data_IF_499271337924
#
_entry.id   IF_499271337924
#
_cell.length_a   1.000
_cell.length_b   1.000
_cell.length_c   1.000
_cell.angle_alpha   90.00
_cell.angle_beta   90.00
_cell.angle_gamma   90.00
#
_symmetry.space_group_name_H-M   'P 1'
#
loop_
_entity.id
_entity.type
_entity.pdbx_description
1 polymer ?
#
# COMPACT_ATOMS: atom_id res chain seq x y z
N UNK A 1 -24.37 23.91 48.38
CA UNK A 1 -24.26 23.60 49.94
C UNK A 1 -24.99 22.05 49.93
N UNK A 2 -24.24 21.33 50.60
CA UNK A 2 -23.35 20.99 51.39
C UNK A 2 -22.22 19.32 52.00
N UNK A 3 -21.77 18.64 51.22
CA UNK A 3 -21.23 18.16 52.29
C UNK A 3 -21.08 16.65 52.46
N UNK A 4 -20.81 15.65 51.78
CA UNK A 4 -20.01 14.32 52.46
C UNK A 4 -18.82 13.50 51.53
N UNK A 5 -18.26 13.24 51.13
CA UNK A 5 -17.01 13.34 52.11
C UNK A 5 -17.03 12.20 53.45
N UNK A 6 -15.70 11.44 53.57
CA UNK A 6 -14.89 10.38 54.52
C UNK A 6 -15.51 9.17 54.58
N UNK A 7 -15.04 7.83 55.09
CA UNK A 7 -13.61 7.45 54.80
C UNK A 7 -13.83 6.23 54.46
N UNK A 8 -12.66 4.90 53.54
CA UNK A 8 -10.89 4.89 53.92
C UNK A 8 -10.94 3.65 55.08
N UNK A 9 -10.41 2.75 53.90
CA UNK A 9 -10.35 1.54 54.43
C UNK A 9 -9.52 0.82 53.05
N UNK A 10 -7.99 0.68 52.61
CA UNK A 10 -6.89 0.10 53.75
C UNK A 10 -7.21 -1.37 53.96
N UNK A 11 -6.12 -2.33 53.13
CA UNK A 11 -5.92 -3.64 53.04
C UNK A 11 -4.67 -3.79 52.29
N UNK A 12 -3.55 -4.63 52.89
CA UNK A 12 -2.56 -4.26 52.43
C UNK A 12 -1.47 -6.08 53.07
N UNK A 13 -1.25 -6.70 51.64
CA UNK A 13 -0.83 -7.59 52.29
C UNK A 13 0.82 -7.77 51.59
N UNK A 14 2.08 -8.29 51.66
CA UNK A 14 3.38 -9.09 51.62
C UNK A 14 3.54 -9.75 50.63
N UNK A 15 5.01 -9.26 49.38
CA UNK A 15 6.29 -9.52 50.03
C UNK A 15 6.82 -10.35 50.38
N UNK A 16 7.31 -10.96 49.30
CA UNK A 16 8.03 -12.39 49.78
C UNK A 16 9.13 -12.04 49.34
N UNK A 17 10.96 -12.73 49.37
CA UNK A 17 12.01 -12.03 49.26
C UNK A 17 12.98 -13.61 48.77
N UNK A 18 13.89 -13.30 48.06
CA UNK A 18 14.92 -13.74 47.40
C UNK A 18 15.66 -13.91 46.38
N UNK A 19 17.00 -13.84 46.60
CA UNK A 19 18.08 -13.81 47.34
C UNK A 19 19.15 -13.68 46.51
N UNK A 20 20.10 -13.06 46.82
CA UNK A 20 21.44 -12.62 45.93
C UNK A 20 22.40 -13.85 46.21
N UNK A 21 23.24 -13.70 44.42
CA UNK A 21 24.28 -14.25 44.09
C UNK A 21 25.11 -13.31 42.86
N UNK A 22 26.53 -13.78 43.11
CA UNK A 22 27.22 -12.96 41.96
C UNK A 22 28.60 -13.33 41.53
N UNK A 23 29.15 -12.96 40.63
CA UNK A 23 30.49 -13.16 40.08
C UNK A 23 30.50 -14.01 38.52
N UNK A 24 31.01 -13.51 37.67
CA UNK A 24 31.90 -12.65 36.89
C UNK A 24 32.13 -13.07 35.51
N UNK A 25 32.59 -12.04 34.85
CA UNK A 25 34.02 -12.18 33.48
C UNK A 25 32.97 -11.89 32.06
N UNK A 26 33.35 -11.62 31.36
CA UNK A 26 33.62 -10.18 30.80
C UNK A 26 34.35 -9.72 29.38
N UNK A 27 33.99 -8.89 29.15
CA UNK A 27 33.77 -8.13 27.81
C UNK A 27 32.70 -7.73 27.36
N UNK A 28 32.25 -6.71 26.55
CA UNK A 28 32.53 -4.97 26.89
C UNK A 28 32.62 -4.08 25.30
N UNK A 29 31.89 -3.33 25.67
CA UNK A 29 32.00 -1.64 25.40
C UNK A 29 31.23 -1.57 24.13
N UNK A 30 30.07 -0.66 23.23
CA UNK A 30 30.44 0.88 24.23
C UNK A 30 28.78 1.09 24.31
N UNK A 31 28.32 1.25 25.24
CA UNK A 31 27.36 3.03 25.05
C UNK A 31 27.35 4.14 24.16
N UNK A 32 26.86 4.42 23.25
CA UNK A 32 27.09 5.79 23.04
C UNK A 32 26.05 6.47 22.73
N UNK A 33 25.65 8.12 23.61
CA UNK A 33 24.50 8.76 23.47
C UNK A 33 24.56 9.81 22.45
N UNK A 34 23.44 9.62 21.69
CA UNK A 34 22.76 10.46 20.96
C UNK A 34 22.78 11.00 19.62
N UNK A 35 22.14 11.84 19.02
CA UNK A 35 21.66 12.59 17.69
C UNK A 35 21.50 11.74 16.52
N UNK A 36 20.27 12.05 16.23
CA UNK A 36 19.89 12.34 14.48
C UNK A 36 20.46 11.69 13.30
N UNK A 37 18.97 11.07 12.98
CA UNK A 37 18.76 10.43 11.05
C UNK A 37 19.57 9.44 10.80
N UNK A 38 18.51 8.89 10.09
CA UNK A 38 18.70 7.68 9.04
C UNK A 38 20.05 6.91 8.63
N UNK A 39 20.03 5.77 8.95
CA UNK A 39 20.37 4.60 7.93
C UNK A 39 19.40 3.70 7.63
N UNK A 40 18.77 3.11 6.25
CA UNK A 40 19.07 1.84 5.81
C UNK A 40 17.40 0.99 6.85
N UNK A 41 16.27 0.97 6.32
CA UNK A 41 16.32 0.40 5.09
C UNK A 41 17.21 -0.62 4.68
N UNK A 42 16.77 -1.87 4.83
CA UNK A 42 16.96 -2.97 4.13
C UNK A 42 16.02 -3.66 3.35
N UNK A 43 16.14 -3.19 2.19
CA UNK A 43 14.46 -3.20 1.52
C UNK A 43 14.63 -4.88 0.98
N UNK A 44 12.72 -4.88 0.72
CA UNK A 44 12.76 -6.09 0.05
C UNK A 44 11.94 -7.64 0.44
N UNK A 45 11.12 -7.25 1.58
CA UNK A 45 10.49 -8.15 2.04
C UNK A 45 9.28 -7.55 3.04
N UNK A 46 9.20 -6.49 3.01
CA UNK A 46 7.98 -5.61 3.51
C UNK A 46 7.10 -5.60 3.40
N UNK A 47 7.08 -4.53 1.91
CA UNK A 47 5.83 -4.44 1.54
C UNK A 47 4.73 -5.44 0.84
N UNK A 48 5.47 -6.77 0.99
CA UNK A 48 4.53 -7.80 0.74
C UNK A 48 3.48 -8.27 1.69
N UNK A 49 4.21 -7.79 3.47
CA UNK A 49 3.54 -7.79 4.74
C UNK A 49 2.50 -6.53 4.70
N UNK A 50 2.68 -5.75 4.80
CA UNK A 50 1.57 -4.60 4.89
C UNK A 50 0.52 -4.32 3.90
N UNK A 51 1.21 -4.90 2.55
CA UNK A 51 0.05 -5.10 1.76
C UNK A 51 -0.81 -6.11 1.88
N UNK A 52 -0.69 -7.38 2.92
CA UNK A 52 -1.13 -8.43 2.82
C UNK A 52 -1.89 -7.96 4.21
N UNK A 53 -1.38 -7.27 5.02
CA UNK A 53 -2.52 -6.87 6.69
C UNK A 53 -3.61 -5.89 6.01
N UNK A 54 -3.18 -4.89 4.71
CA UNK A 54 -4.51 -4.48 3.93
C UNK A 54 -5.51 -4.67 3.44
N UNK A 55 -5.10 -6.06 2.37
CA UNK A 55 -5.81 -7.52 2.01
C UNK A 55 -6.52 -7.62 2.93
N UNK A 56 -6.35 -8.04 4.43
CA UNK A 56 -6.65 -9.18 5.30
C UNK A 56 -7.93 -8.20 5.87
N UNK A 57 -7.65 -6.74 6.21
CA UNK A 57 -8.48 -5.60 6.88
C UNK A 57 -9.87 -5.75 5.82
N UNK A 58 -9.62 -5.54 4.52
CA UNK A 58 -10.25 -5.51 3.66
C UNK A 58 -11.38 -6.70 3.82
N UNK A 59 -11.03 -7.85 3.75
CA UNK A 59 -11.39 -9.07 3.72
C UNK A 59 -12.07 -9.52 5.24
N UNK A 60 -11.69 -8.86 5.88
CA UNK A 60 -12.75 -8.44 7.05
C UNK A 60 -14.12 -7.39 7.33
N UNK A 61 -13.63 -6.70 6.48
CA UNK A 61 -14.42 -5.35 6.27
C UNK A 61 -15.54 -6.06 5.42
N UNK A 62 -15.41 -6.52 4.31
CA UNK A 62 -16.45 -7.16 3.46
C UNK A 62 -17.35 -8.10 4.44
N UNK A 63 -16.81 -8.92 4.92
CA UNK A 63 -17.91 -9.55 5.94
C UNK A 63 -18.62 -9.54 6.65
N UNK A 64 -18.30 -8.16 7.51
CA UNK A 64 -19.02 -8.15 8.68
C UNK A 64 -19.97 -6.63 7.62
N UNK A 65 -19.78 -6.49 7.05
CA UNK A 65 -20.59 -5.63 5.98
C UNK A 65 -22.03 -6.07 5.52
N UNK A 66 -21.39 -7.57 5.17
CA UNK A 66 -22.69 -8.49 4.47
C UNK A 66 -22.31 -9.64 3.53
N UNK A 67 -21.21 -9.40 3.36
CA UNK A 67 -20.77 -11.18 2.49
C UNK A 67 -19.78 -11.49 3.40
N UNK A 68 -20.62 -12.79 4.44
CA UNK A 68 -19.71 -13.45 5.27
C UNK A 68 -18.96 -14.47 4.69
N UNK A 69 -19.16 -15.00 3.79
CA UNK A 69 -18.28 -15.81 2.55
C UNK A 69 -16.75 -15.17 2.06
N UNK A 70 -16.56 -13.90 2.20
CA UNK A 70 -15.54 -13.35 1.32
C UNK A 70 -14.07 -13.97 2.06
N UNK A 71 -13.41 -14.13 1.05
CA UNK A 71 -12.10 -15.33 0.91
C UNK A 71 -11.29 -14.03 2.05
N UNK A 72 -10.14 -14.51 2.33
CA UNK A 72 -8.96 -13.94 2.69
C UNK A 72 -7.90 -14.10 1.61
N UNK A 73 -6.78 -13.09 1.66
CA UNK A 73 -5.82 -13.50 0.64
C UNK A 73 -4.64 -14.28 0.67
N UNK A 74 -4.31 -14.71 -0.18
CA UNK A 74 -3.03 -15.93 -0.23
C UNK A 74 -2.14 -14.76 -0.50
N UNK A 75 -1.02 -15.20 0.08
CA UNK A 75 0.63 -15.02 -0.03
C UNK A 75 1.20 -16.09 -1.38
N UNK A 76 1.03 -15.68 -2.36
CA UNK A 76 2.29 -17.08 -3.41
C UNK A 76 3.52 -17.11 -2.94
N UNK A 77 4.21 -18.60 -3.56
CA UNK A 77 5.49 -19.02 -3.21
C UNK A 77 6.31 -18.15 -4.10
N UNK A 78 5.97 -17.27 -4.52
CA UNK A 78 7.37 -16.37 -5.61
C UNK A 78 6.81 -14.57 -5.50
N UNK A 79 6.24 -14.46 -4.01
CA UNK A 79 5.72 -12.70 -4.02
C UNK A 79 4.85 -12.70 -4.15
N UNK A 80 4.06 -11.46 -4.08
CA UNK A 80 2.60 -11.03 -4.38
C UNK A 80 1.71 -11.79 -3.65
N UNK A 81 0.24 -11.47 -3.63
CA UNK A 81 -0.41 -11.37 -3.07
C UNK A 81 -2.00 -11.53 -4.28
N UNK A 82 -2.45 -12.53 -4.03
CA UNK A 82 -4.12 -13.02 -4.17
C UNK A 82 -5.17 -13.13 -3.51
N UNK A 83 -5.77 -12.69 -4.26
CA UNK A 83 -7.41 -12.30 -3.26
C UNK A 83 -8.34 -12.86 -4.69
N UNK A 84 -8.77 -13.54 -4.50
CA UNK A 84 -9.67 -14.67 -5.62
C UNK A 84 -10.92 -15.09 -4.88
N UNK A 85 -12.01 -14.28 -5.56
CA UNK A 85 -13.66 -14.72 -5.02
C UNK A 85 -14.04 -16.08 -5.92
N UNK A 86 -14.73 -16.99 -4.56
CA UNK A 86 -15.10 -18.28 -4.90
C UNK A 86 -16.24 -18.32 -5.86
N UNK A 87 -16.28 -19.53 -6.80
CA UNK A 87 -17.79 -19.51 -7.66
C UNK A 87 -18.83 -20.01 -7.36
N UNK A 88 -19.40 -18.84 -7.51
CA UNK A 88 -20.98 -18.73 -7.03
C UNK A 88 -21.12 -17.23 -6.38
N UNK A 89 -20.26 -16.54 -5.93
CA UNK A 89 -19.96 -15.06 -5.52
C UNK A 89 -20.66 -14.17 -6.57
N UNK A 90 -21.35 -13.12 -6.48
CA UNK A 90 -21.68 -12.62 -7.18
C UNK A 90 -21.35 -11.16 -6.99
N UNK A 91 -19.99 -10.33 -7.77
CA UNK A 91 -19.76 -8.87 -7.55
C UNK A 91 -20.57 -8.20 -8.21
N UNK A 92 -21.71 -8.37 -8.70
CA UNK A 92 -23.24 -7.32 -9.41
C UNK A 92 -24.02 -7.35 -8.14
N UNK A 93 -23.75 -7.68 -7.08
CA UNK A 93 -25.31 -8.26 -6.69
C UNK A 93 -24.87 -6.89 -5.37
N UNK A 94 -26.63 -6.55 -5.08
CA UNK A 94 -26.77 -5.29 -4.24
C UNK A 94 -25.86 -5.38 -2.80
N UNK A 95 -25.60 -6.57 -2.46
CA UNK A 95 -24.84 -7.26 -0.94
C UNK A 95 -23.18 -7.01 -0.94
N UNK A 96 -22.95 -7.16 -1.79
CA UNK A 96 -21.43 -6.93 -2.47
C UNK A 96 -20.87 -5.86 -2.60
N UNK A 97 -21.98 -4.95 -3.57
CA UNK A 97 -21.90 -3.27 -3.72
C UNK A 97 -22.10 -2.72 -2.43
N UNK A 98 -22.72 -2.93 -1.63
CA UNK A 98 -22.81 -2.26 -0.81
C UNK A 98 -21.93 -2.92 0.56
N UNK A 99 -21.28 -3.44 0.66
CA UNK A 99 -20.02 -3.87 1.09
C UNK A 99 -19.10 -3.27 0.40
N UNK A 100 -18.77 -3.52 -0.93
CA UNK A 100 -17.57 -2.61 -1.13
C UNK A 100 -17.54 -1.24 -1.24
N UNK A 101 -18.63 -0.58 -1.24
CA UNK A 101 -19.05 0.92 -1.21
C UNK A 101 -18.80 1.24 0.46
N UNK A 102 -18.70 0.41 1.60
CA UNK A 102 -18.53 0.39 2.77
C UNK A 102 -17.32 0.07 3.02
N UNK A 103 -16.06 -0.38 2.10
CA UNK A 103 -14.79 -0.93 2.55
C UNK A 103 -14.46 -0.10 1.51
N UNK A 104 -14.52 1.28 1.13
CA UNK A 104 -13.48 1.69 -0.18
C UNK A 104 -12.13 2.07 0.06
N UNK A 105 -12.37 2.72 1.52
CA UNK A 105 -11.16 3.15 1.84
C UNK A 105 -10.32 2.01 2.51
N UNK A 106 -10.20 1.00 2.12
CA UNK A 106 -9.36 -0.17 2.35
C UNK A 106 -9.11 -1.41 1.25
N UNK A 107 -9.78 -0.84 -0.59
CA UNK A 107 -10.29 -1.72 -0.88
C UNK A 107 -8.87 -1.59 -1.40
N UNK A 108 -7.77 -3.26 -1.72
CA UNK A 108 -6.23 -3.37 -2.46
C UNK A 108 -6.90 -3.23 -3.60
N UNK A 109 -6.13 -2.48 -4.35
CA UNK A 109 -6.31 -2.11 -5.49
C UNK A 109 -4.45 -2.98 -6.20
N UNK A 110 -4.56 -2.50 -7.53
CA UNK A 110 -3.55 -2.74 -8.17
C UNK A 110 -2.30 -1.67 -7.40
N UNK A 111 -2.71 -0.80 -7.53
CA UNK A 111 -2.01 0.45 -6.27
C UNK A 111 -2.81 1.11 -5.43
N UNK A 112 -2.78 0.57 -4.19
CA UNK A 112 -3.60 0.92 -2.96
C UNK A 112 -3.08 1.69 -2.25
N UNK A 113 -4.56 2.87 -2.49
CA UNK A 113 -5.10 4.12 -1.55
C UNK A 113 -4.23 5.19 -1.92
N UNK A 114 -2.73 5.31 -1.96
CA UNK A 114 -1.93 6.68 -1.92
C UNK A 114 -2.25 7.31 -3.37
N UNK A 115 -2.46 8.70 -2.82
CA UNK A 115 -2.33 9.63 -4.36
C UNK A 115 -0.10 9.49 -4.74
N UNK A 116 0.03 9.31 -5.50
CA UNK A 116 1.03 9.50 -6.41
C UNK A 116 2.33 10.59 -6.06
N UNK A 117 2.95 10.58 -5.82
CA UNK A 117 4.13 11.75 -5.64
C UNK A 117 3.55 13.08 -6.79
N UNK A 118 3.03 14.64 -6.09
CA UNK A 118 3.00 15.14 -7.34
C UNK A 118 3.92 15.94 -8.26
N UNK A 119 5.02 15.05 -8.16
CA UNK A 119 5.93 15.59 -9.70
C UNK A 119 5.30 14.22 -10.57
N UNK A 120 5.32 13.19 -9.91
CA UNK A 120 5.01 11.63 -10.96
C UNK A 120 3.76 11.75 -11.65
N UNK A 121 3.39 12.28 -10.29
CA UNK A 121 1.71 12.78 -11.52
C UNK A 121 2.16 14.54 -12.54
N UNK A 122 2.66 15.13 -12.36
CA UNK A 122 2.46 16.17 -13.38
C UNK A 122 3.29 15.82 -14.39
N UNK A 123 4.29 14.34 -14.36
CA UNK A 123 5.19 13.83 -15.73
C UNK A 123 3.94 12.83 -16.26
N UNK A 124 3.29 12.08 -15.81
CA UNK A 124 2.53 11.78 -16.39
C UNK A 124 1.37 12.52 -17.05
N UNK A 125 0.97 13.76 -16.41
CA UNK A 125 0.25 14.66 -17.30
C UNK A 125 0.84 14.95 -18.47
N UNK A 126 2.08 15.28 -18.52
CA UNK A 126 2.75 15.45 -19.25
C UNK A 126 2.82 14.44 -20.54
N UNK A 127 3.19 13.28 -20.04
CA UNK A 127 3.01 11.86 -20.67
C UNK A 127 1.53 11.83 -21.76
N UNK A 128 0.64 12.18 -20.89
CA UNK A 128 -1.00 11.81 -21.62
C UNK A 128 -1.22 13.53 -22.54
N UNK A 129 -0.73 14.43 -21.90
CA UNK A 129 -0.35 15.55 -23.55
C UNK A 129 0.11 15.22 -24.70
N UNK A 130 1.73 14.82 -24.58
CA UNK A 130 2.31 14.06 -25.54
C UNK A 130 1.57 13.01 -25.88
N UNK A 131 0.90 12.21 -25.84
CA UNK A 131 0.11 11.32 -26.56
C UNK A 131 -0.67 11.65 -27.17
N UNK A 132 -1.94 12.49 -27.14
CA UNK A 132 -2.71 13.22 -27.64
C UNK A 132 -1.76 14.10 -28.70
N UNK A 133 -0.85 14.93 -28.28
CA UNK A 133 -0.31 15.84 -29.63
C UNK A 133 0.14 14.77 -30.42
N UNK A 134 0.66 13.67 -30.41
CA UNK A 134 1.50 12.64 -31.30
C UNK A 134 0.03 11.65 -32.02
N UNK A 135 -1.07 11.88 -32.05
CA UNK A 135 -2.11 11.39 -32.26
C UNK A 135 -3.07 10.57 -31.88
N UNK A 136 -2.94 10.31 -30.26
CA UNK A 136 -4.07 9.33 -29.60
C UNK A 136 -4.62 10.60 -29.11
N UNK A 137 -5.49 11.38 -30.21
CA UNK A 137 -6.52 12.31 -29.26
C UNK A 137 -7.36 12.04 -28.28
N UNK A 138 -7.77 11.17 -27.97
CA UNK A 138 -8.54 10.55 -26.48
C UNK A 138 -8.01 9.74 -25.71
N UNK A 139 -6.16 9.71 -25.67
CA UNK A 139 -5.70 9.04 -24.17
C UNK A 139 -5.87 9.98 -23.28
N UNK A 140 -6.19 9.36 -22.20
CA UNK A 140 -6.81 9.69 -20.74
C UNK A 140 -5.62 10.32 -19.87
N UNK A 141 -6.24 11.29 -19.20
CA UNK A 141 -4.99 11.83 -17.66
C UNK A 141 -4.93 10.75 -16.97
N UNK A 142 -4.17 10.86 -16.06
CA UNK A 142 -4.11 9.90 -14.71
C UNK A 142 -5.39 9.99 -13.91
N UNK A 143 -5.23 9.04 -13.24
CA UNK A 143 -5.90 9.48 -11.71
C UNK A 143 -4.96 9.78 -10.77
N UNK A 144 -5.64 9.99 -9.20
CA UNK A 144 -5.03 10.65 -8.61
C UNK A 144 -3.37 9.68 -7.75
N UNK A 145 -3.78 8.36 -7.78
CA UNK A 145 -3.22 7.68 -7.88
C UNK A 145 -1.94 6.70 -9.07
N UNK A 146 -1.70 7.64 -9.79
CA UNK A 146 -0.79 7.74 -11.17
C UNK A 146 -1.64 6.77 -12.22
N UNK A 147 -2.45 6.02 -12.16
CA UNK A 147 -3.36 4.85 -13.02
C UNK A 147 -3.51 5.54 -14.42
N UNK A 148 -3.00 5.15 -15.41
CA UNK A 148 -4.08 5.79 -16.44
C UNK A 148 -4.35 4.68 -17.40
N UNK A 149 -6.17 4.76 -16.96
CA UNK A 149 -7.05 3.51 -17.33
C UNK A 149 -7.15 3.30 -18.38
N UNK A 150 -6.73 2.22 -19.40
CA UNK A 150 -6.78 1.66 -21.18
C UNK A 150 -7.85 0.88 -20.84
N UNK A 151 -9.22 1.26 -21.31
CA UNK A 151 -10.56 0.39 -21.66
C UNK A 151 -10.17 -0.10 -23.12
N UNK A 152 -11.05 -0.61 -23.43
CA UNK A 152 -11.29 -1.32 -25.03
C UNK A 152 -12.28 -0.81 -25.74
N UNK A 153 -13.24 0.58 -25.11
CA UNK A 153 -13.63 1.48 -25.75
C UNK A 153 -13.41 3.27 -25.89
N UNK A 154 -11.96 3.45 -26.03
CA UNK A 154 -11.35 4.94 -25.61
C UNK A 154 -11.29 5.59 -27.39
N UNK A 155 -11.78 4.63 -28.75
CA UNK A 155 -11.63 5.35 -29.84
C UNK A 155 -10.20 4.96 -30.47
N UNK A 156 -9.70 4.90 -29.64
CA UNK A 156 -8.15 4.34 -30.03
C UNK A 156 -7.58 2.43 -29.87
N UNK A 157 -6.90 2.10 -30.63
CA UNK A 157 -6.46 0.73 -30.10
C UNK A 157 -4.99 0.98 -29.79
N UNK A 158 -4.86 0.27 -28.34
CA UNK A 158 -3.60 0.28 -27.94
C UNK A 158 -2.35 -0.67 -28.78
N UNK A 159 -2.99 -1.51 -29.46
CA UNK A 159 -2.16 -2.24 -30.21
C UNK A 159 -1.36 -2.14 -31.66
N UNK A 160 -2.26 -0.86 -32.09
CA UNK A 160 -1.80 -0.10 -33.15
C UNK A 160 -0.34 0.34 -33.20
N UNK A 161 0.13 0.40 -34.77
CA UNK A 161 1.46 1.43 -34.87
C UNK A 161 1.15 2.88 -34.74
N UNK A 162 0.26 3.44 -34.57
CA UNK A 162 -0.42 5.11 -34.14
C UNK A 162 0.04 4.97 -32.66
N UNK A 163 -0.52 4.17 -31.92
CA UNK A 163 -0.75 3.85 -30.41
C UNK A 163 1.27 3.63 -30.48
N UNK A 164 2.18 2.62 -31.07
CA UNK A 164 3.49 2.22 -30.49
C UNK A 164 4.23 3.58 -31.14
N UNK A 165 3.82 4.33 -31.94
CA UNK A 165 4.58 5.67 -32.23
C UNK A 165 4.76 6.71 -31.32
N UNK A 166 3.80 6.75 -30.89
CA UNK A 166 2.84 7.70 -30.04
C UNK A 166 3.71 7.80 -28.53
N UNK A 167 3.63 6.22 -28.42
CA UNK A 167 4.30 5.43 -26.98
C UNK A 167 5.95 5.64 -26.98
N UNK A 168 6.42 5.37 -28.01
CA UNK A 168 8.03 5.87 -28.45
C UNK A 168 8.11 7.35 -28.76
N UNK A 169 7.90 8.19 -28.69
CA UNK A 169 8.07 10.10 -29.20
C UNK A 169 7.60 9.93 -27.70
N UNK A 170 6.91 9.53 -26.91
CA UNK A 170 6.56 10.13 -25.35
C UNK A 170 7.51 9.13 -24.24
N UNK A 171 8.19 8.59 -24.62
CA UNK A 171 9.01 7.96 -23.72
C UNK A 171 10.06 8.14 -22.58
N UNK A 172 10.24 9.19 -23.12
CA UNK A 172 11.11 10.08 -21.92
C UNK A 172 10.32 10.51 -21.17
N UNK A 173 8.86 10.63 -20.96
CA UNK A 173 7.99 11.25 -20.11
C UNK A 173 7.44 10.48 -19.39
N UNK A 174 7.73 8.94 -19.47
CA UNK A 174 6.86 8.41 -18.73
C UNK A 174 8.11 7.86 -17.64
N UNK A 175 7.25 7.85 -16.49
CA UNK A 175 7.87 7.28 -14.80
C UNK A 175 8.57 6.16 -15.34
N UNK A 176 9.67 6.21 -14.24
CA UNK A 176 10.22 4.77 -14.17
C UNK A 176 9.42 4.08 -12.86
N UNK A 177 8.28 3.64 -12.79
CA UNK A 177 7.63 2.42 -12.03
C UNK A 177 8.51 1.94 -11.44
N UNK A 178 7.97 1.78 -9.94
CA UNK A 178 8.71 0.20 -9.02
C UNK A 178 8.90 -0.94 -9.72
N UNK A 179 10.28 -1.29 -9.48
CA UNK A 179 11.17 -2.30 -10.42
C UNK A 179 10.79 -1.89 -11.91
N UNK A 180 11.26 -1.00 -12.44
CA UNK A 180 11.97 -0.22 -13.59
C UNK A 180 13.61 -0.90 -13.53
N UNK A 181 14.09 -1.68 -14.59
CA UNK A 181 15.70 -1.33 -14.11
C UNK A 181 16.42 0.03 -14.00
N UNK A 182 17.24 0.33 -12.83
CA UNK A 182 17.65 1.77 -12.19
C UNK A 182 19.15 1.51 -13.83
N UNK A 183 18.35 2.65 -14.72
CA UNK A 183 19.29 2.76 -15.91
C UNK A 183 20.52 4.05 -15.17
N UNK A 184 21.42 3.54 -14.19
CA UNK A 184 22.38 4.36 -13.86
C UNK A 184 23.47 5.34 -15.15
N UNK A 185 22.59 6.19 -15.07
CA UNK A 185 23.45 7.39 -15.75
C UNK A 185 24.57 7.61 -15.43
N UNK A 186 25.44 6.71 -15.03
CA UNK A 186 27.10 7.45 -14.99
C UNK A 186 27.66 8.34 -16.05
N UNK A 187 27.45 9.65 -15.75
CA UNK A 187 28.15 10.69 -16.27
C UNK A 187 29.62 10.57 -16.40
N UNK A 188 30.16 10.82 -17.79
CA UNK A 188 31.37 11.21 -17.63
C UNK A 188 32.39 10.42 -18.65
#
# INVERSE_FOLDING_TARGET
MRRYLIALLLGLTALSAAACGDDADDGGVASVDGATESASDEGGDGEDLDGFEEALAYSECMRDNGVPDFPDPQQNDGGGITLGLPEGMDPESEEFAAAEAACEDMRPGPDGGEDVDPEIYAQLLEYSECMRENGITEFPDPQPNGGIIMNGDMGFDPQSQEFQDADAACADLRPEGPGGPENDSEDE
#
